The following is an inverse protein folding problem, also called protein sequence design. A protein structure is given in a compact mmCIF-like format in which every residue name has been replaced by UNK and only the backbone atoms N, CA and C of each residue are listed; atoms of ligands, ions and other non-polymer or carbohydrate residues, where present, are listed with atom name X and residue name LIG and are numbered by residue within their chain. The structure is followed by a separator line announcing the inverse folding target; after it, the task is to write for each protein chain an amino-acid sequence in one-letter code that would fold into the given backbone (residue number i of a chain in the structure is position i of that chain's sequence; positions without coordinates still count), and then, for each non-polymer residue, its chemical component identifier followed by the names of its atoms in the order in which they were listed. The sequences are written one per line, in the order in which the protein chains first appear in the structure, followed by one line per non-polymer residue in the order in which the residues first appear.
data_IF_146583717401
#
_entry.id   IF_146583717401
#
_cell.length_a   1.000
_cell.length_b   1.000
_cell.length_c   1.000
_cell.angle_alpha   90.00
_cell.angle_beta   90.00
_cell.angle_gamma   90.00
#
_symmetry.space_group_name_H-M   'P 1'
#
loop_
_entity.id
_entity.type
_entity.pdbx_description
1 polymer ?
#
# COMPACT_ATOMS: atom_id res chain seq x y z
N UNK A 1 -39.55 -23.43 10.92
CA UNK A 1 -39.68 -22.39 10.15
C UNK A 1 -39.29 -22.74 8.98
N UNK A 2 -39.64 -21.91 7.84
CA UNK A 2 -39.80 -22.15 6.50
C UNK A 2 -38.74 -21.88 5.58
N UNK A 3 -37.69 -22.44 5.07
CA UNK A 3 -36.82 -22.26 4.05
C UNK A 3 -36.92 -22.50 2.40
N UNK A 4 -36.48 -21.56 1.84
CA UNK A 4 -36.41 -21.52 0.76
C UNK A 4 -35.51 -22.10 -0.34
N UNK A 5 -35.61 -22.73 -0.90
CA UNK A 5 -34.16 -23.52 -1.90
C UNK A 5 -35.05 -23.97 -2.97
N UNK A 6 -34.25 -23.34 -4.23
CA UNK A 6 -34.86 -23.81 -5.52
C UNK A 6 -36.52 -23.79 -5.78
N UNK A 7 -37.12 -22.61 -5.43
CA UNK A 7 -38.50 -22.42 -5.53
C UNK A 7 -39.42 -22.87 -4.64
N UNK A 8 -39.08 -23.97 -3.94
CA UNK A 8 -39.45 -25.23 -2.39
C UNK A 8 -39.51 -24.26 -1.48
N UNK A 9 -40.19 -24.59 -0.55
CA UNK A 9 -40.33 -24.26 1.20
C UNK A 9 -40.27 -25.40 1.71
N UNK A 10 -39.35 -25.48 2.41
CA UNK A 10 -38.89 -26.40 3.34
C UNK A 10 -38.83 -26.26 4.97
N UNK A 11 -39.83 -26.96 5.63
CA UNK A 11 -39.54 -26.66 7.11
C UNK A 11 -38.23 -26.96 7.79
N UNK A 12 -37.69 -26.15 8.03
CA UNK A 12 -36.39 -26.56 8.75
C UNK A 12 -36.75 -26.56 10.35
N UNK A 13 -35.84 -27.78 10.64
CA UNK A 13 -35.87 -28.07 12.29
C UNK A 13 -35.01 -27.04 13.02
N UNK A 14 -34.95 -26.42 14.15
CA UNK A 14 -33.50 -25.27 14.63
C UNK A 14 -32.66 -26.09 15.61
N UNK A 15 -33.09 -27.24 15.19
CA UNK A 15 -32.14 -28.31 16.39
C UNK A 15 -31.32 -28.63 15.52
N UNK A 16 -31.04 -28.40 14.09
CA UNK A 16 -29.81 -28.61 13.38
C UNK A 16 -29.39 -27.47 13.18
N UNK A 17 -28.09 -27.89 13.49
CA UNK A 17 -26.59 -26.69 13.49
C UNK A 17 -26.76 -26.22 11.95
N UNK A 18 -27.60 -25.09 11.55
CA UNK A 18 -27.53 -24.02 10.75
C UNK A 18 -27.99 -22.94 11.11
N UNK A 19 -27.14 -22.15 11.80
CA UNK A 19 -26.56 -20.60 12.65
C UNK A 19 -27.92 -19.79 12.25
N UNK A 20 -27.46 -19.65 10.49
CA UNK A 20 -28.14 -18.70 9.59
C UNK A 20 -29.24 -18.91 9.68
N UNK A 21 -30.27 -19.90 9.34
CA UNK A 21 -31.75 -20.33 9.06
C UNK A 21 -32.65 -19.83 10.13
N UNK A 22 -32.31 -20.31 11.57
CA UNK A 22 -33.21 -19.96 12.52
C UNK A 22 -32.97 -18.77 13.07
N UNK A 23 -34.05 -17.64 13.59
CA UNK A 23 -33.96 -17.32 14.29
C UNK A 23 -33.91 -17.36 15.31
N UNK A 24 -33.29 -16.73 16.85
CA UNK A 24 -33.38 -16.67 18.03
C UNK A 24 -34.65 -16.43 18.80
N UNK A 25 -35.13 -17.23 19.54
CA UNK A 25 -36.68 -17.09 19.92
C UNK A 25 -36.45 -15.82 20.90
N UNK A 26 -37.77 -14.70 20.61
CA UNK A 26 -38.09 -14.56 21.76
C UNK A 26 -38.45 -14.03 23.07
N UNK A 27 -37.54 -13.92 23.99
CA UNK A 27 -36.97 -14.17 25.48
C UNK A 27 -36.00 -14.73 26.15
N UNK A 28 -35.31 -15.39 24.95
CA UNK A 28 -33.83 -16.02 25.51
C UNK A 28 -33.21 -14.90 26.00
N UNK A 29 -32.77 -14.82 27.06
CA UNK A 29 -31.39 -13.97 27.36
C UNK A 29 -30.00 -14.39 26.81
N UNK A 30 -29.37 -12.89 26.72
CA UNK A 30 -27.77 -14.42 26.61
C UNK A 30 -27.47 -14.52 27.76
N UNK A 31 -26.93 -15.65 27.38
CA UNK A 31 -25.68 -15.81 28.69
C UNK A 31 -24.97 -15.10 29.02
N UNK A 32 -24.39 -14.83 30.42
CA UNK A 32 -23.34 -13.77 30.56
C UNK A 32 -22.02 -13.59 29.38
N UNK A 33 -22.23 -12.29 28.84
CA UNK A 33 -21.30 -12.01 27.82
C UNK A 33 -20.09 -12.85 28.46
N UNK A 34 -19.33 -13.74 27.48
CA UNK A 34 -17.99 -14.66 27.36
C UNK A 34 -17.44 -13.45 27.36
N UNK A 35 -16.18 -13.00 27.91
CA UNK A 35 -14.88 -12.10 27.65
C UNK A 35 -14.61 -12.20 26.13
N UNK A 36 -14.78 -11.17 25.43
CA UNK A 36 -14.03 -11.09 23.96
C UNK A 36 -12.82 -11.84 23.99
N UNK A 37 -12.39 -12.11 22.83
CA UNK A 37 -11.07 -12.92 22.84
C UNK A 37 -10.70 -11.37 22.82
N UNK A 38 -9.52 -11.48 23.70
CA UNK A 38 -8.19 -9.83 23.42
C UNK A 38 -7.79 -10.03 21.63
N UNK A 39 -8.37 -8.70 21.25
CA UNK A 39 -8.17 -8.29 19.97
C UNK A 39 -6.64 -7.89 19.82
N UNK A 40 -5.53 -8.94 19.74
CA UNK A 40 -4.40 -8.94 19.13
C UNK A 40 -4.31 -8.09 18.28
N UNK A 41 -4.06 -6.35 18.31
CA UNK A 41 -3.59 -5.57 17.24
C UNK A 41 -2.24 -6.16 16.84
N UNK A 42 -2.51 -6.56 15.78
CA UNK A 42 -0.69 -6.63 15.08
C UNK A 42 -0.70 -5.41 14.72
N UNK A 43 0.54 -4.69 15.09
CA UNK A 43 0.64 -3.36 14.71
C UNK A 43 1.64 -3.60 12.54
N UNK A 44 0.82 -2.80 12.38
CA UNK A 44 1.07 -2.53 10.40
C UNK A 44 2.69 -2.88 10.45
N UNK A 45 2.73 -3.38 9.68
CA UNK A 45 4.96 -3.62 9.58
C UNK A 45 4.93 -2.39 9.78
N UNK A 46 6.12 -1.82 9.37
CA UNK A 46 6.10 -0.56 9.41
C UNK A 46 7.01 -0.49 8.18
N UNK A 47 7.22 -0.21 7.17
CA UNK A 47 7.43 0.09 6.00
C UNK A 47 7.66 1.29 5.73
N UNK A 48 9.25 1.91 6.47
CA UNK A 48 9.53 3.07 6.30
C UNK A 48 9.92 3.46 5.14
N UNK A 49 10.24 2.99 4.15
CA UNK A 49 10.46 2.65 2.72
C UNK A 49 9.60 2.75 1.95
N UNK A 50 7.67 2.50 1.98
CA UNK A 50 7.03 2.70 1.37
C UNK A 50 6.99 1.68 0.17
N UNK A 51 7.88 1.09 0.19
CA UNK A 51 8.03 0.22 -1.07
C UNK A 51 6.90 -0.91 -1.31
N UNK A 52 6.45 -1.14 -2.46
CA UNK A 52 5.31 -1.86 -3.06
C UNK A 52 4.03 -1.71 -1.87
N UNK A 53 3.84 -0.26 -1.02
CA UNK A 53 2.56 0.10 -0.18
C UNK A 53 1.49 0.24 -1.72
N UNK A 54 0.28 -0.04 -1.23
CA UNK A 54 -1.18 0.02 -2.05
C UNK A 54 -1.29 1.39 -2.71
N UNK A 55 -1.40 2.62 -1.62
CA UNK A 55 -1.53 3.83 -1.89
C UNK A 55 -0.46 4.95 -0.93
N UNK A 56 0.38 5.76 -0.89
CA UNK A 56 1.10 6.63 -0.08
C UNK A 56 0.23 8.20 0.03
N UNK A 57 -0.45 8.68 0.64
CA UNK A 57 -1.15 9.75 0.48
C UNK A 57 0.19 10.75 1.23
N UNK A 58 -0.49 12.04 0.52
CA UNK A 58 0.42 12.85 0.76
C UNK A 58 0.11 14.04 2.41
N UNK A 59 1.23 14.64 2.59
CA UNK A 59 2.52 14.68 2.81
C UNK A 59 3.67 12.93 3.34
N UNK A 60 4.36 12.82 2.14
CA UNK A 60 5.19 11.33 2.25
C UNK A 60 6.62 11.72 2.23
N UNK A 61 7.28 10.43 2.45
CA UNK A 61 8.90 10.55 2.25
C UNK A 61 8.62 8.68 1.88
N UNK A 62 9.50 8.74 0.51
CA UNK A 62 9.71 7.47 0.21
C UNK A 62 11.55 7.22 -0.10
N UNK A 63 11.73 5.84 0.26
CA UNK A 63 13.51 5.96 0.05
C UNK A 63 13.47 4.45 -0.54
N UNK A 64 14.25 4.23 -1.07
CA UNK A 64 15.41 2.62 -1.39
C UNK A 64 14.55 1.93 0.01
N UNK A 65 14.67 0.55 0.40
CA UNK A 65 14.92 -0.30 1.52
C UNK A 65 16.13 -0.13 2.10
N UNK A 66 15.60 -0.16 3.10
CA UNK A 66 16.97 0.24 3.80
C UNK A 66 17.84 1.22 4.13
N UNK A 67 17.31 2.24 3.43
CA UNK A 67 17.94 3.35 3.09
C UNK A 67 17.83 4.34 4.58
N UNK A 68 18.94 5.14 5.56
CA UNK A 68 20.24 5.10 4.69
C UNK A 68 21.43 4.22 4.34
N UNK A 69 21.03 2.89 4.90
CA UNK A 69 21.84 1.58 4.49
C UNK A 69 21.85 0.98 2.85
N UNK A 70 22.35 0.32 2.85
CA UNK A 70 22.42 -0.59 1.76
C UNK A 70 21.18 -1.16 1.19
N UNK A 71 20.65 -0.77 0.16
CA UNK A 71 19.21 -1.88 -0.45
C UNK A 71 19.96 -3.31 -0.81
N UNK A 72 19.19 -3.86 -0.57
CA UNK A 72 19.38 -5.21 -0.71
C UNK A 72 19.38 -5.37 -2.25
N UNK A 73 19.75 -6.52 -3.09
CA UNK A 73 19.57 -6.68 -4.95
C UNK A 73 19.58 -8.22 -4.73
N UNK A 74 18.65 -8.84 -5.41
CA UNK A 74 17.71 -7.92 -6.37
C UNK A 74 16.62 -7.12 -5.61
N UNK A 75 16.30 -5.46 -5.99
CA UNK A 75 15.28 -4.99 -4.92
C UNK A 75 14.65 -4.27 -6.51
N UNK A 76 12.93 -4.32 -6.23
CA UNK A 76 12.46 -3.88 -7.45
C UNK A 76 10.59 -3.47 -6.36
N UNK A 77 11.15 -1.82 -6.30
CA UNK A 77 9.92 -0.76 -5.57
C UNK A 77 8.84 -0.60 -6.65
N UNK A 78 7.64 -0.02 -6.06
CA UNK A 78 6.65 0.74 -7.00
C UNK A 78 6.41 1.47 -5.92
N UNK A 79 6.30 2.78 -5.67
CA UNK A 79 5.42 3.51 -5.06
C UNK A 79 4.35 4.75 -6.03
N UNK A 80 3.34 4.22 -5.27
CA UNK A 80 1.72 4.95 -5.63
C UNK A 80 1.79 6.10 -4.71
N UNK A 81 2.05 7.28 -5.02
CA UNK A 81 2.03 8.55 -4.42
C UNK A 81 0.27 8.88 -5.05
N UNK A 82 -0.55 9.29 -3.97
CA UNK A 82 -2.22 10.43 -4.76
C UNK A 82 -2.14 11.16 -3.51
N UNK A 83 -2.91 12.01 -3.98
CA UNK A 83 -3.22 13.12 -3.44
C UNK A 83 -5.31 13.36 -3.36
N UNK A 84 -5.79 14.46 -2.87
CA UNK A 84 -6.82 14.29 -2.77
C UNK A 84 -7.46 15.65 -4.04
N UNK A 85 -8.35 15.28 -4.26
CA UNK A 85 -9.01 16.22 -5.05
C UNK A 85 -8.21 17.25 -6.29
N UNK A 86 -8.33 18.06 -6.57
CA UNK A 86 -7.94 18.44 -7.54
C UNK A 86 -6.31 19.20 -7.71
N UNK A 87 -5.32 19.03 -6.57
CA UNK A 87 -4.48 18.69 -6.62
C UNK A 87 -3.57 17.96 -7.22
N UNK A 88 -2.05 18.46 -7.24
CA UNK A 88 -1.21 17.77 -7.86
C UNK A 88 -0.08 17.21 -7.13
N UNK A 89 1.05 16.42 -7.41
CA UNK A 89 1.53 15.87 -6.61
C UNK A 89 3.02 16.32 -7.10
N UNK A 90 4.22 17.08 -6.37
CA UNK A 90 5.46 17.38 -6.35
C UNK A 90 6.30 16.32 -5.50
N UNK A 91 7.25 15.90 -6.54
CA UNK A 91 7.96 15.01 -5.81
C UNK A 91 9.79 15.57 -6.04
N UNK A 92 10.52 15.57 -4.90
CA UNK A 92 12.09 16.37 -4.59
C UNK A 92 12.86 15.17 -4.27
N UNK A 93 13.76 14.93 -4.69
CA UNK A 93 14.74 14.00 -4.60
C UNK A 93 15.42 14.83 -3.43
N UNK A 94 16.10 14.66 -2.43
CA UNK A 94 17.18 14.80 -1.77
C UNK A 94 18.55 13.94 -1.72
N UNK A 95 18.32 12.53 -1.91
CA UNK A 95 19.98 11.79 -2.12
C UNK A 95 19.38 11.13 -3.01
N UNK A 96 20.83 10.94 -3.97
CA UNK A 96 20.89 9.53 -4.72
C UNK A 96 22.39 8.96 -4.90
N UNK A 97 22.35 8.01 -4.42
CA UNK A 97 23.54 6.92 -4.40
C UNK A 97 23.11 5.29 -4.56
N UNK A 98 23.34 5.22 -6.29
CA UNK A 98 23.15 4.40 -6.84
C UNK A 98 24.14 3.33 -7.30
N UNK A 99 24.10 2.52 -7.98
CA UNK A 99 25.05 1.92 -9.07
C UNK A 99 24.88 2.15 -10.40
N UNK A 100 25.56 1.83 -11.35
CA UNK A 100 25.61 2.27 -12.56
C UNK A 100 24.21 1.29 -13.38
N UNK A 101 23.84 0.48 -13.18
CA UNK A 101 22.70 -0.47 -13.51
C UNK A 101 21.77 -0.47 -12.67
N UNK A 102 21.71 0.55 -12.15
CA UNK A 102 20.53 0.74 -10.63
C UNK A 102 19.70 1.91 -11.68
N UNK A 103 18.17 2.76 -11.34
CA UNK A 103 17.34 3.55 -12.10
C UNK A 103 15.97 3.66 -11.40
N UNK A 104 15.97 4.80 -11.02
CA UNK A 104 14.41 5.41 -10.78
C UNK A 104 13.63 5.88 -11.70
N UNK A 105 12.55 5.76 -11.76
CA UNK A 105 11.76 6.09 -13.15
C UNK A 105 10.31 6.50 -12.13
N UNK A 106 10.19 7.75 -12.79
CA UNK A 106 8.97 8.61 -12.40
C UNK A 106 7.90 8.82 -13.48
N UNK A 107 6.77 8.51 -13.03
CA UNK A 107 5.70 8.00 -13.89
C UNK A 107 4.56 9.45 -13.16
N UNK A 108 4.07 10.14 -14.90
CA UNK A 108 2.46 11.14 -14.60
C UNK A 108 1.87 9.83 -14.64
N UNK A 109 0.70 10.16 -13.80
CA UNK A 109 -1.04 9.60 -13.67
C UNK A 109 -1.09 8.82 -15.38
N UNK A 110 -1.03 9.16 -16.41
CA UNK A 110 -1.14 8.45 -17.69
C UNK A 110 -0.20 7.45 -18.33
N UNK A 111 0.64 7.23 -17.31
CA UNK A 111 1.90 5.92 -17.66
C UNK A 111 2.76 6.79 -18.42
N UNK A 112 2.82 8.26 -18.73
CA UNK A 112 4.17 8.66 -19.53
C UNK A 112 5.20 8.84 -18.66
N UNK A 113 6.31 8.60 -19.05
CA UNK A 113 7.71 8.79 -18.08
C UNK A 113 8.25 10.11 -17.86
N UNK A 114 7.95 10.99 -16.74
CA UNK A 114 8.54 11.81 -16.18
C UNK A 114 10.04 11.77 -16.06
N UNK A 115 10.56 11.15 -16.02
CA UNK A 115 12.55 10.84 -15.68
C UNK A 115 12.86 9.67 -15.77
N UNK A 116 13.90 9.89 -16.06
CA UNK A 116 14.62 8.80 -15.86
C UNK A 116 16.17 9.23 -14.99
N UNK A 117 16.04 8.34 -13.53
CA UNK A 117 17.05 9.02 -13.04
C UNK A 117 18.19 7.85 -12.62
N UNK A 118 19.09 8.10 -13.23
CA UNK A 118 20.80 7.08 -13.08
C UNK A 118 21.97 7.61 -11.54
N UNK A 119 23.12 7.28 -11.93
CA UNK A 119 23.76 7.27 -11.10
C UNK A 119 24.04 8.44 -11.37
N UNK A 120 24.15 9.32 -12.52
CA UNK A 120 24.43 10.40 -12.94
C UNK A 120 23.83 11.47 -12.92
N UNK A 121 22.55 11.39 -13.18
CA UNK A 121 21.75 12.45 -12.70
C UNK A 121 21.38 13.38 -12.18
N UNK A 122 21.40 14.21 -11.83
CA UNK A 122 20.98 15.34 -10.60
C UNK A 122 20.04 15.81 -10.05
N UNK A 123 20.14 15.57 -9.03
CA UNK A 123 18.83 15.78 -8.05
C UNK A 123 18.20 16.71 -8.48
N UNK A 124 16.72 16.47 -8.50
CA UNK A 124 15.78 17.48 -9.09
C UNK A 124 14.20 16.95 -8.90
N UNK A 125 13.10 18.12 -9.13
CA UNK A 125 12.09 18.13 -8.37
C UNK A 125 11.15 17.99 -10.30
N UNK A 126 9.94 16.84 -9.97
CA UNK A 126 9.43 16.65 -11.03
C UNK A 126 7.69 16.59 -10.69
N UNK A 127 7.08 16.61 -11.76
CA UNK A 127 5.29 17.64 -10.98
C UNK A 127 4.58 16.55 -11.82
N UNK A 128 3.99 15.77 -11.36
CA UNK A 128 2.38 15.60 -12.03
C UNK A 128 1.51 16.46 -12.61
N UNK A 129 1.24 15.69 -13.46
CA UNK A 129 -0.36 16.61 -14.08
C UNK A 129 -1.53 16.10 -13.75
N UNK A 130 -1.53 15.30 -12.50
CA UNK A 130 -2.76 15.18 -12.17
C UNK A 130 -2.07 14.58 -10.73
N UNK A 131 -3.97 13.83 -9.89
CA UNK A 131 -3.41 14.14 -8.23
C UNK A 131 -2.79 12.38 -8.12
N UNK A 132 -1.99 11.92 -9.04
CA UNK A 132 -1.50 10.48 -9.17
C UNK A 132 -0.07 10.68 -9.86
N UNK A 133 0.71 10.13 -9.09
CA UNK A 133 2.09 9.86 -9.57
C UNK A 133 2.20 8.40 -9.18
N UNK A 134 3.56 7.83 -10.25
CA UNK A 134 4.21 6.30 -9.58
C UNK A 134 5.55 6.63 -9.98
N UNK A 135 6.80 5.96 -9.07
CA UNK A 135 7.61 6.09 -8.76
C UNK A 135 8.13 4.73 -8.49
N UNK A 136 9.19 3.98 -9.38
CA UNK A 136 9.59 2.74 -9.46
C UNK A 136 11.21 2.57 -9.50
N UNK A 137 11.72 2.04 -8.65
CA UNK A 137 13.07 1.82 -8.18
C UNK A 137 13.74 0.25 -8.65
N UNK A 138 14.53 0.41 -9.36
CA UNK A 138 15.34 -1.33 -9.60
C UNK A 138 16.72 -1.07 -9.34
N UNK A 139 16.77 -2.07 -8.51
CA UNK A 139 18.12 -2.20 -8.27
C UNK A 139 19.01 -3.03 -9.49
N UNK A 140 20.33 -2.34 -9.79
CA UNK A 140 21.51 -3.07 -10.68
C UNK A 140 21.95 -4.42 -9.77
N UNK A 141 23.15 -4.55 -10.32
CA UNK A 141 24.01 -6.15 -9.76
C UNK A 141 25.04 -5.59 -8.66
N UNK A 142 25.21 -3.93 -8.42
CA UNK A 142 26.19 -3.86 -7.32
C UNK A 142 25.79 -3.08 -6.02
N UNK A 143 26.33 -3.56 -4.78
CA UNK A 143 25.88 -3.21 -3.54
C UNK A 143 26.58 -2.04 -3.57
N UNK A 144 26.61 -1.47 -1.57
CA UNK A 144 27.33 -0.56 -1.19
C UNK A 144 26.68 0.83 -1.67
N UNK A 145 25.82 1.20 -2.24
CA UNK A 145 24.88 2.56 -2.21
C UNK A 145 23.77 2.24 -0.98
N UNK A 146 23.53 3.42 -1.08
CA UNK A 146 22.58 3.78 0.05
C UNK A 146 21.25 4.07 -0.71
N UNK A 147 21.12 3.79 -2.43
CA UNK A 147 19.83 4.46 -2.58
C UNK A 147 19.38 5.72 -2.51
N UNK A 148 18.25 5.65 -2.57
CA UNK A 148 17.15 7.47 -2.60
C UNK A 148 16.38 7.61 -1.48
N UNK A 149 16.53 8.47 -1.52
CA UNK A 149 15.81 9.86 -0.62
C UNK A 149 15.05 10.79 -1.29
N UNK A 150 13.20 10.66 -1.29
CA UNK A 150 12.55 11.50 -1.89
C UNK A 150 11.47 11.66 -1.03
N UNK A 151 10.80 13.44 -0.89
CA UNK A 151 9.74 13.69 -0.07
C UNK A 151 8.54 14.48 -1.26
N UNK A 152 7.46 13.83 -0.95
CA UNK A 152 6.06 14.15 -1.70
C UNK A 152 5.38 15.20 -0.95
N UNK A 153 4.90 16.06 -1.92
CA UNK A 153 3.50 16.96 -1.24
C UNK A 153 2.68 17.12 -2.50
N UNK A 154 1.65 17.90 -1.87
CA UNK A 154 0.36 18.13 -2.74
C UNK A 154 1.35 19.58 -3.24
N UNK A 155 0.64 20.10 -4.57
CA UNK A 155 0.63 21.55 -4.92
C UNK A 155 -0.46 22.02 -5.91
#
# INVERSE_FOLDING_TARGET
MAVKTDLTWSKSDCAATQYFLCKRPTGITCGPPTPAPPVIITPAPTNPSGCNSTALFDAGTITSPNYPSTFPIPSYCVYKLTTLGAYRIGIYFSDLSMSQNSYVLVYDSNGSLIVSLTRSSSLGNYYSSSNTMTVSFTSGNYNGYRGFSAKFLSF
#
